data_IF_960805270816
#
_entry.id   IF_960805270816
#
_cell.length_a   1.000
_cell.length_b   1.000
_cell.length_c   1.000
_cell.angle_alpha   90.00
_cell.angle_beta   90.00
_cell.angle_gamma   90.00
#
_symmetry.space_group_name_H-M   'P 1'
#
loop_
_entity.id
_entity.type
_entity.pdbx_description
1 polymer ?
#
# COMPACT_ATOMS: atom_id res chain seq x y z
N UNK A 1 17.84 14.37 14.48
CA UNK A 1 17.31 12.53 14.10
C UNK A 1 16.85 12.32 13.08
N UNK A 2 15.52 12.86 12.46
CA UNK A 2 15.11 13.26 11.14
C UNK A 2 16.00 13.84 10.10
N UNK A 3 16.30 14.57 10.09
CA UNK A 3 17.31 15.09 9.19
C UNK A 3 18.84 14.29 8.76
N UNK A 4 20.13 13.91 10.02
CA UNK A 4 20.75 12.68 9.81
C UNK A 4 20.02 11.84 9.25
N UNK A 5 19.24 11.20 9.34
CA UNK A 5 19.01 9.98 8.55
C UNK A 5 18.39 10.48 6.94
N UNK A 6 17.80 11.13 7.17
CA UNK A 6 17.66 11.91 5.19
C UNK A 6 18.70 12.16 4.69
N UNK A 7 19.79 12.54 5.27
CA UNK A 7 21.19 12.88 4.75
C UNK A 7 22.03 11.57 4.68
N UNK A 8 21.90 9.99 5.36
CA UNK A 8 22.34 9.07 5.47
C UNK A 8 22.09 8.39 4.46
N UNK A 9 20.83 8.19 4.22
CA UNK A 9 20.15 7.70 3.00
C UNK A 9 19.62 8.17 1.47
N UNK A 10 20.73 9.74 1.38
CA UNK A 10 20.34 10.34 0.12
C UNK A 10 19.38 10.84 -0.21
N UNK A 11 17.96 10.78 0.51
CA UNK A 11 16.91 11.05 -0.14
C UNK A 11 16.51 12.62 0.18
N UNK A 12 16.18 13.08 -1.21
CA UNK A 12 15.94 14.65 -1.77
C UNK A 12 15.11 14.78 -0.45
N UNK A 13 13.84 14.32 -0.27
CA UNK A 13 12.83 14.59 1.02
C UNK A 13 12.54 13.69 1.92
N UNK A 14 11.47 13.89 2.09
CA UNK A 14 10.74 12.72 3.80
C UNK A 14 9.85 13.06 4.15
N UNK A 15 9.22 12.66 4.83
CA UNK A 15 8.01 12.97 5.78
C UNK A 15 7.88 12.13 6.86
N UNK A 16 7.83 12.44 8.14
CA UNK A 16 7.85 11.78 9.43
C UNK A 16 6.48 11.68 9.96
N UNK A 17 5.77 10.84 10.51
CA UNK A 17 4.63 11.46 11.46
C UNK A 17 4.96 9.88 12.65
N UNK A 18 4.25 10.36 13.65
CA UNK A 18 4.14 10.08 15.44
C UNK A 18 2.98 10.19 15.94
N UNK A 19 2.04 9.11 16.16
CA UNK A 19 0.81 8.95 16.73
C UNK A 19 0.77 8.64 17.90
N UNK A 20 0.49 8.62 19.08
CA UNK A 20 0.00 8.32 20.34
C UNK A 20 -1.24 8.41 20.80
N UNK A 21 -2.16 7.59 21.21
CA UNK A 21 -3.83 7.27 21.33
C UNK A 21 -4.52 8.28 20.68
N UNK A 22 -4.74 7.73 19.10
CA UNK A 22 -5.28 8.89 18.05
C UNK A 22 -4.91 10.29 18.15
N UNK A 23 -3.63 10.57 18.85
CA UNK A 23 -3.35 12.08 18.60
C UNK A 23 -1.71 12.21 18.05
N UNK A 24 -1.94 13.30 17.13
CA UNK A 24 0.39 13.12 16.50
C UNK A 24 0.08 14.07 17.47
N UNK A 25 1.65 13.27 17.80
CA UNK A 25 2.19 13.95 18.48
C UNK A 25 4.00 14.33 18.13
N UNK A 26 4.44 14.12 16.88
CA UNK A 26 4.72 14.64 15.99
C UNK A 26 5.23 14.50 14.67
N UNK A 27 5.21 15.70 13.66
CA UNK A 27 4.77 15.28 12.56
C UNK A 27 5.72 16.15 11.35
N UNK A 28 6.83 16.06 10.56
CA UNK A 28 7.74 16.83 9.74
C UNK A 28 8.36 16.05 8.81
N UNK A 29 8.01 17.37 7.80
CA UNK A 29 8.27 17.04 6.32
C UNK A 29 9.92 17.76 6.27
N UNK A 30 11.07 17.02 5.63
CA UNK A 30 12.36 17.89 5.53
C UNK A 30 12.47 17.37 3.66
N UNK A 31 13.54 18.46 3.52
CA UNK A 31 14.01 18.27 1.85
C UNK A 31 12.92 18.36 0.96
N UNK A 32 13.16 18.13 -0.61
CA UNK A 32 12.30 18.90 -0.85
C UNK A 32 11.49 17.45 -1.92
N UNK A 33 10.08 18.11 -2.41
CA UNK A 33 9.49 17.12 -2.85
C UNK A 33 9.63 16.87 -4.46
N UNK A 34 10.19 18.29 -4.58
CA UNK A 34 10.81 18.07 -6.20
C UNK A 34 12.01 19.12 -6.03
N UNK A 35 12.88 18.32 -6.70
CA UNK A 35 14.38 18.61 -6.59
C UNK A 35 14.70 19.99 -7.32
N UNK A 36 14.14 19.85 -8.67
CA UNK A 36 14.23 20.91 -9.71
C UNK A 36 13.42 22.14 -9.67
N UNK A 37 12.37 22.10 -8.90
CA UNK A 37 11.84 23.45 -8.97
C UNK A 37 11.67 23.26 -7.51
N UNK A 38 12.47 22.99 -6.24
CA UNK A 38 12.52 23.38 -5.12
C UNK A 38 11.36 23.20 -4.41
N UNK A 39 10.46 22.53 -4.54
CA UNK A 39 8.88 22.27 -3.74
C UNK A 39 9.43 21.60 -2.14
N UNK A 40 9.23 21.97 -1.19
CA UNK A 40 9.39 21.30 -0.05
C UNK A 40 8.50 20.44 0.17
N UNK A 41 9.44 19.24 0.87
CA UNK A 41 8.30 18.18 1.25
C UNK A 41 7.18 18.92 2.75
N UNK A 42 5.76 18.56 2.92
CA UNK A 42 4.83 19.68 4.04
C UNK A 42 4.24 17.65 3.97
N UNK A 43 3.28 18.48 5.35
CA UNK A 43 2.51 16.89 5.85
C UNK A 43 1.07 16.86 4.78
N UNK A 44 1.23 17.64 3.14
CA UNK A 44 0.36 17.63 2.39
C UNK A 44 0.95 16.80 1.28
N UNK A 45 2.33 16.17 1.45
CA UNK A 45 2.76 15.55 -0.12
C UNK A 45 2.83 14.37 -0.06
N UNK A 46 2.26 14.72 -1.30
CA UNK A 46 1.53 12.90 -1.54
C UNK A 46 2.98 12.12 -2.08
N UNK A 47 2.77 10.89 -1.46
CA UNK A 47 4.11 9.81 -1.88
C UNK A 47 3.64 8.52 -2.53
N UNK A 48 4.57 7.61 -3.23
CA UNK A 48 4.50 6.28 -3.42
C UNK A 48 4.83 5.52 -2.61
N UNK A 49 3.49 4.87 -1.83
CA UNK A 49 4.05 3.83 -1.12
C UNK A 49 4.00 2.66 -1.08
N UNK A 50 3.81 2.25 -2.15
CA UNK A 50 4.50 0.82 -2.61
C UNK A 50 3.48 -0.40 -2.00
N UNK A 51 4.19 -1.26 -1.16
CA UNK A 51 3.79 -1.97 -0.73
C UNK A 51 2.99 -2.34 0.54
N UNK A 52 3.06 -0.95 0.95
CA UNK A 52 1.91 -0.34 1.69
C UNK A 52 0.72 -0.12 1.40
N UNK A 53 0.32 0.12 -0.07
CA UNK A 53 -0.65 -0.38 -0.16
C UNK A 53 -1.83 -1.63 -0.37
N UNK A 54 -0.96 -3.19 0.06
CA UNK A 54 -1.67 -3.96 0.24
C UNK A 54 -2.70 -4.35 1.66
N UNK A 55 -1.94 -3.68 2.46
CA UNK A 55 -3.38 -3.81 3.96
C UNK A 55 -4.42 -3.28 3.31
N UNK A 56 -4.30 -2.27 2.58
CA UNK A 56 -5.73 -1.63 2.38
C UNK A 56 -6.42 -1.96 1.47
N UNK A 57 -5.98 -3.12 -0.14
CA UNK A 57 -6.77 -3.94 -0.31
C UNK A 57 -7.49 -4.94 -0.02
N UNK A 58 -6.23 -5.38 1.19
CA UNK A 58 -6.96 -6.81 2.12
C UNK A 58 -8.42 -6.16 3.08
N UNK A 59 -8.32 -5.06 3.49
CA UNK A 59 -9.44 -4.64 4.02
C UNK A 59 -10.53 -4.52 3.07
N UNK A 60 -10.27 -3.91 2.10
CA UNK A 60 -11.84 -3.77 0.76
C UNK A 60 -12.13 -5.57 0.58
N UNK A 61 -10.97 -6.45 0.19
CA UNK A 61 -11.80 -8.05 -0.01
C UNK A 61 -12.84 -8.32 1.59
N UNK A 62 -11.88 -7.41 2.42
CA UNK A 62 -12.38 -8.39 4.15
C UNK A 62 -14.38 -7.60 3.72
N UNK A 63 -14.15 -6.31 3.48
CA UNK A 63 -15.43 -6.22 3.29
C UNK A 63 -16.41 -6.26 2.30
N UNK A 64 -15.61 -7.04 1.07
CA UNK A 64 -16.88 -7.95 -0.01
C UNK A 64 -16.81 -9.19 0.60
N UNK A 65 -15.85 -10.03 1.67
CA UNK A 65 -16.43 -10.97 2.45
C UNK A 65 -17.83 -10.85 3.03
N UNK A 66 -17.40 -9.99 4.07
CA UNK A 66 -18.47 -9.33 5.46
C UNK A 66 -20.07 -9.20 4.19
N UNK A 67 -19.66 -8.96 2.91
CA UNK A 67 -21.24 -8.25 2.18
C UNK A 67 -21.91 -9.41 1.39
N UNK A 68 -21.14 -10.86 1.66
CA UNK A 68 -21.11 -11.77 0.61
C UNK A 68 -21.14 -12.22 -0.60
N UNK A 69 -19.83 -10.61 -1.10
CA UNK A 69 -20.25 -10.30 -2.93
C UNK A 69 -18.61 -10.89 -2.74
N UNK A 70 -18.14 -11.83 -2.25
CA UNK A 70 -17.01 -12.12 -2.91
C UNK A 70 -16.72 -13.55 -1.97
N UNK A 71 -16.49 -14.85 -2.24
CA UNK A 71 -15.88 -16.05 -1.41
C UNK A 71 -15.04 -16.34 -2.21
N UNK A 72 -14.12 -16.77 -1.21
CA UNK A 72 -12.06 -17.02 -1.30
C UNK A 72 -12.07 -18.03 -1.86
N UNK A 73 -13.16 -19.11 -1.92
CA UNK A 73 -13.27 -20.55 -1.48
C UNK A 73 -14.01 -21.13 -3.13
N UNK A 74 -14.76 -19.93 -3.74
CA UNK A 74 -14.86 -20.17 -5.79
C UNK A 74 -14.28 -19.78 -6.43
N UNK A 75 -13.99 -20.47 -7.51
CA UNK A 75 -13.92 -20.19 -8.85
C UNK A 75 -13.07 -18.57 -8.97
N UNK A 76 -12.14 -18.33 -9.33
CA UNK A 76 -11.92 -16.99 -9.98
C UNK A 76 -12.60 -16.38 -11.05
N UNK A 77 -12.92 -17.34 -12.32
CA UNK A 77 -13.62 -17.59 -13.21
C UNK A 77 -15.13 -16.88 -13.15
N UNK A 78 -15.81 -17.25 -12.30
CA UNK A 78 -16.91 -16.57 -11.53
C UNK A 78 -17.18 -15.02 -11.12
N UNK A 79 -15.85 -14.95 -10.61
CA UNK A 79 -16.08 -13.48 -11.05
C UNK A 79 -15.42 -12.31 -12.05
N UNK A 80 -14.28 -13.23 -13.08
CA UNK A 80 -13.61 -12.55 -14.11
C UNK A 80 -13.19 -13.57 -15.09
N UNK A 81 -14.59 -13.85 -16.34
CA UNK A 81 -14.43 -14.50 -17.14
C UNK A 81 -13.84 -14.36 -18.04
N UNK A 82 -13.00 -13.57 -18.41
CA UNK A 82 -11.95 -13.56 -19.35
C UNK A 82 -10.48 -13.67 -19.12
N UNK A 83 -10.63 -14.43 -17.22
CA UNK A 83 -8.80 -14.37 -16.36
C UNK A 83 -8.35 -15.21 -17.84
N UNK A 84 -7.27 -15.31 -17.68
CA UNK A 84 -6.09 -16.41 -19.05
C UNK A 84 -6.31 -18.02 -17.60
N UNK A 85 -6.82 -18.48 -18.83
CA UNK A 85 -6.44 -20.27 -17.96
C UNK A 85 -4.82 -20.05 -17.48
N UNK A 86 -4.29 -20.86 -16.56
CA UNK A 86 -2.79 -20.70 -16.32
C UNK A 86 -2.93 -22.43 -15.48
N UNK A 87 -1.94 -23.02 -16.77
CA UNK A 87 -1.85 -24.43 -16.18
C UNK A 87 -1.19 -24.77 -15.19
N UNK A 88 -1.64 -24.73 -13.79
CA UNK A 88 -1.58 -25.27 -12.93
C UNK A 88 -2.65 -26.00 -11.94
N UNK A 89 -3.03 -27.18 -11.15
CA UNK A 89 -4.03 -27.66 -11.35
C UNK A 89 -5.19 -27.36 -10.39
N UNK A 90 -4.71 -26.14 -9.45
CA UNK A 90 -5.67 -25.89 -8.50
C UNK A 90 -5.68 -24.15 -8.75
N UNK A 91 -7.11 -23.75 -8.95
CA UNK A 91 -7.02 -22.50 -9.10
C UNK A 91 -8.35 -21.00 -8.51
N UNK A 92 -8.15 -21.41 -7.16
CA UNK A 92 -8.93 -20.77 -6.38
C UNK A 92 -8.98 -19.48 -5.81
N UNK A 93 -9.60 -18.38 -5.26
CA UNK A 93 -9.68 -17.04 -4.95
C UNK A 93 -8.25 -16.82 -4.05
N UNK A 94 -8.48 -17.92 -3.50
CA UNK A 94 -7.70 -17.90 -2.43
C UNK A 94 -5.88 -17.82 -2.47
N UNK A 95 -5.95 -18.57 -3.36
CA UNK A 95 -4.43 -19.00 -3.55
C UNK A 95 -4.03 -17.91 -4.57
N UNK A 96 -4.64 -16.64 -5.01
CA UNK A 96 -4.25 -15.61 -6.05
C UNK A 96 -4.12 -14.41 -4.26
N UNK A 97 -5.52 -14.71 -3.66
CA UNK A 97 -5.53 -13.39 -2.53
C UNK A 97 -3.58 -13.52 -1.62
N UNK A 98 -3.72 -14.34 -1.26
CA UNK A 98 -1.93 -14.61 -0.28
C UNK A 98 -1.15 -14.85 -1.06
N UNK A 99 -1.06 -15.03 -2.74
CA UNK A 99 -0.07 -14.72 -3.77
C UNK A 99 0.17 -12.83 -3.77
N UNK A 100 -0.99 -12.15 -3.29
CA UNK A 100 -0.59 -10.63 -3.49
C UNK A 100 -0.04 -9.80 -2.78
N UNK A 101 0.88 -10.59 -1.95
CA UNK A 101 1.65 -9.97 -0.86
C UNK A 101 2.90 -9.97 -0.83
N UNK A 102 3.23 -10.32 -2.20
CA UNK A 102 4.60 -10.47 -3.23
C UNK A 102 4.95 -9.44 -4.56
N UNK A 103 4.56 -8.45 -4.18
CA UNK A 103 5.35 -7.47 -5.30
C UNK A 103 5.89 -6.50 -4.52
#
# INVERSE_FOLDING_TARGET
MVYTFKEKMGCPGMSVCVSLSGKIIYQEGVGYANVEHMVPVNENTVFRIASISKPFTSLLVGRLLDQHKLDLDEDIWSYLPEFPEKIVNETYVRKYYLNIFII
#
